data_IF_643804172452
#
_entry.id   IF_643804172452
#
_cell.length_a   1.000
_cell.length_b   1.000
_cell.length_c   1.000
_cell.angle_alpha   90.00
_cell.angle_beta   90.00
_cell.angle_gamma   90.00
#
_symmetry.space_group_name_H-M   'P 1'
#
loop_
_entity.id
_entity.type
_entity.pdbx_description
1 polymer ?
#
# COMPACT_ATOMS: atom_id res chain seq x y z
N UNK A 1 6.95 14.91 20.29
CA UNK A 1 6.94 15.28 18.97
C UNK A 1 5.39 15.36 18.53
N UNK A 2 4.73 15.62 17.41
CA UNK A 2 4.02 15.57 16.94
C UNK A 2 4.31 15.57 15.38
N UNK A 3 3.40 14.40 14.54
CA UNK A 3 3.17 14.01 13.21
C UNK A 3 2.17 13.96 12.27
N UNK A 4 1.82 13.42 11.42
CA UNK A 4 0.78 12.34 10.55
C UNK A 4 1.36 11.32 10.02
N UNK A 5 0.55 10.43 9.82
CA UNK A 5 0.98 9.26 8.79
C UNK A 5 0.58 9.13 7.35
N UNK A 6 -0.14 9.95 7.32
CA UNK A 6 -0.21 10.29 5.63
C UNK A 6 -1.25 11.86 5.44
N UNK A 7 -1.11 12.19 4.44
CA UNK A 7 -2.56 13.31 4.50
C UNK A 7 -3.76 12.45 3.71
N UNK A 8 -5.14 13.86 3.91
CA UNK A 8 -6.49 13.05 3.57
C UNK A 8 -7.22 14.67 3.88
N UNK A 9 -6.97 15.43 5.42
CA UNK A 9 -8.02 16.32 5.55
C UNK A 9 -8.05 17.61 4.82
N UNK A 10 -6.70 17.92 4.65
CA UNK A 10 -6.15 18.84 4.42
C UNK A 10 -6.58 19.41 2.62
N UNK A 11 -7.39 18.59 1.84
CA UNK A 11 -7.87 18.66 0.78
C UNK A 11 -9.31 17.81 0.52
N UNK A 12 -10.24 18.73 0.66
CA UNK A 12 -11.31 18.19 0.76
C UNK A 12 -12.59 17.89 -1.03
N UNK A 13 -11.54 18.72 -2.13
CA UNK A 13 -11.94 18.74 -3.21
C UNK A 13 -11.08 18.03 -4.24
N UNK A 14 -12.13 18.04 -5.49
CA UNK A 14 -10.76 17.34 -6.64
C UNK A 14 -10.30 18.33 -7.41
N UNK A 15 -9.56 18.19 -8.39
CA UNK A 15 -9.48 19.49 -9.07
C UNK A 15 -11.11 20.02 -9.95
N UNK A 16 -11.93 18.81 -10.15
CA UNK A 16 -13.20 19.30 -10.87
C UNK A 16 -14.16 20.16 -9.36
N UNK A 17 -13.59 20.39 -8.40
CA UNK A 17 -14.72 20.68 -7.22
C UNK A 17 -15.48 19.81 -6.74
N UNK A 18 -15.32 18.44 -6.92
CA UNK A 18 -16.54 17.40 -6.24
C UNK A 18 -15.42 16.91 -5.41
N UNK A 19 -16.39 16.49 -4.13
CA UNK A 19 -15.98 16.32 -3.16
C UNK A 19 -15.33 14.83 -2.82
N UNK A 20 -13.87 15.02 -1.96
CA UNK A 20 -12.35 14.35 -2.62
C UNK A 20 -12.33 13.50 -1.13
N UNK A 21 -12.47 12.20 -1.09
CA UNK A 21 -12.36 11.54 0.23
C UNK A 21 -10.79 10.84 0.16
N UNK A 22 -10.55 10.68 -0.71
CA UNK A 22 -9.15 10.55 -0.92
C UNK A 22 -7.99 10.69 0.08
N UNK A 23 -7.03 9.87 -0.17
CA UNK A 23 -5.91 10.41 0.66
C UNK A 23 -4.84 10.84 -0.12
N UNK A 24 -4.16 11.78 -0.24
CA UNK A 24 -3.32 12.61 -0.62
C UNK A 24 -1.76 12.50 -0.73
N UNK A 25 -1.29 13.51 -1.40
CA UNK A 25 0.60 13.12 -1.36
C UNK A 25 0.91 14.23 -1.16
N UNK A 26 0.38 14.41 -0.38
CA UNK A 26 1.08 16.01 0.88
C UNK A 26 2.18 15.41 1.66
N UNK A 27 3.05 16.22 1.97
CA UNK A 27 3.70 16.14 3.16
C UNK A 27 3.07 16.21 4.37
N UNK A 28 3.30 16.16 5.58
CA UNK A 28 3.01 15.59 6.48
C UNK A 28 4.35 16.53 7.57
N UNK A 29 3.58 17.26 9.19
CA UNK A 29 4.39 18.16 9.81
C UNK A 29 4.92 17.02 10.39
N UNK A 30 6.39 17.19 11.06
CA UNK A 30 7.00 16.99 12.12
C UNK A 30 7.36 18.11 13.12
N UNK A 31 6.94 17.82 14.31
CA UNK A 31 7.22 19.16 15.33
C UNK A 31 7.34 18.41 16.44
N UNK A 32 8.93 19.30 16.99
CA UNK A 32 9.49 18.11 17.83
C UNK A 32 9.78 19.63 18.94
N UNK A 33 9.28 19.48 20.25
CA UNK A 33 8.71 20.24 21.28
C UNK A 33 9.74 19.70 22.51
N UNK A 34 10.55 20.52 22.94
CA UNK A 34 11.22 20.10 24.12
C UNK A 34 11.30 21.08 25.06
N UNK A 35 10.17 21.34 26.42
CA UNK A 35 10.06 22.33 27.46
C UNK A 35 11.70 22.74 27.68
N UNK A 36 12.93 21.67 28.11
CA UNK A 36 13.98 22.25 28.29
C UNK A 36 14.82 22.95 27.48
N UNK A 37 14.68 23.11 26.05
CA UNK A 37 15.41 23.88 25.24
C UNK A 37 15.14 24.95 25.21
N UNK A 38 15.51 26.42 25.22
CA UNK A 38 15.90 27.65 25.43
C UNK A 38 15.67 27.93 23.51
N UNK A 39 16.77 27.27 22.90
CA UNK A 39 16.98 27.41 21.41
C UNK A 39 16.29 26.48 20.76
N UNK A 40 15.61 26.67 19.53
CA UNK A 40 15.41 25.70 18.45
C UNK A 40 16.17 25.20 18.11
N UNK A 41 15.71 23.37 18.05
CA UNK A 41 16.18 22.45 17.41
C UNK A 41 16.59 22.56 16.09
N UNK A 42 17.45 22.48 15.05
CA UNK A 42 17.26 22.60 13.49
C UNK A 42 17.09 20.86 13.51
N UNK A 43 15.70 20.56 12.38
CA UNK A 43 15.27 19.79 12.25
C UNK A 43 15.74 20.03 10.67
N UNK A 44 15.91 18.84 10.10
CA UNK A 44 16.36 18.52 9.01
C UNK A 44 14.87 17.99 7.90
N UNK A 45 13.92 17.82 6.94
CA UNK A 45 12.99 17.43 6.45
C UNK A 45 13.39 15.95 5.82
N UNK A 46 12.15 15.00 5.91
CA UNK A 46 12.62 13.95 5.60
C UNK A 46 11.90 12.86 5.35
N UNK A 47 11.46 11.65 5.75
CA UNK A 47 10.44 10.89 5.42
C UNK A 47 10.08 10.19 6.39
N UNK A 48 9.03 9.27 6.67
CA UNK A 48 8.35 9.14 7.93
C UNK A 48 9.28 7.88 8.22
N UNK A 49 10.44 6.85 7.62
CA UNK A 49 10.87 6.29 8.35
C UNK A 49 11.92 6.79 8.96
N UNK A 50 12.36 8.15 9.68
CA UNK A 50 13.25 8.80 9.95
C UNK A 50 12.81 8.92 11.51
N UNK A 51 11.29 8.69 11.53
CA UNK A 51 10.92 9.08 13.13
C UNK A 51 11.40 7.79 14.36
N UNK A 52 11.88 6.90 13.94
CA UNK A 52 11.67 6.01 14.69
C UNK A 52 13.45 6.21 15.04
N UNK A 53 14.29 6.61 14.36
CA UNK A 53 15.66 7.00 14.42
C UNK A 53 15.40 8.10 15.28
N UNK A 54 14.81 8.99 15.35
CA UNK A 54 15.03 10.08 16.10
C UNK A 54 14.23 10.25 17.37
N UNK A 55 13.15 9.16 17.40
CA UNK A 55 12.55 8.84 18.82
C UNK A 55 14.20 8.09 19.45
N UNK A 56 14.89 7.28 18.76
CA UNK A 56 16.18 6.38 19.77
C UNK A 56 16.96 7.76 20.04
N UNK A 57 17.34 8.30 18.72
CA UNK A 57 18.27 9.58 19.01
C UNK A 57 18.14 10.20 20.27
N UNK A 58 16.78 10.77 20.52
CA UNK A 58 16.15 11.19 21.61
C UNK A 58 16.17 10.92 22.94
N UNK A 59 16.20 9.38 22.97
CA UNK A 59 16.16 8.58 24.34
C UNK A 59 17.73 8.16 24.80
N UNK A 60 18.86 8.35 23.90
CA UNK A 60 19.97 7.94 24.09
C UNK A 60 19.63 6.57 23.65
N UNK A 61 19.13 5.51 22.47
CA UNK A 61 19.00 4.35 22.39
C UNK A 61 19.98 4.46 20.74
N UNK A 62 20.64 3.52 20.93
CA UNK A 62 21.64 3.02 19.86
C UNK A 62 20.63 2.31 18.81
N UNK A 63 20.76 2.54 17.70
CA UNK A 63 19.85 2.51 16.44
C UNK A 63 20.13 1.17 15.93
N UNK A 64 19.41 0.20 15.76
CA UNK A 64 19.55 -1.26 14.73
C UNK A 64 20.45 -0.42 13.30
N UNK A 65 21.07 -2.06 12.83
CA UNK A 65 21.55 -1.59 11.89
C UNK A 65 20.54 -1.67 10.57
N UNK A 66 19.35 -2.51 10.94
CA UNK A 66 18.42 -2.61 10.09
C UNK A 66 17.49 -1.60 9.41
N UNK A 67 17.53 -0.81 10.91
CA UNK A 67 17.14 0.92 10.48
C UNK A 67 18.38 1.89 9.89
N UNK A 68 17.47 2.12 8.59
CA UNK A 68 17.96 3.08 7.38
C UNK A 68 17.59 4.11 7.33
N UNK A 69 16.60 4.82 8.28
CA UNK A 69 16.15 6.24 8.60
C UNK A 69 17.33 6.82 9.20
N UNK A 70 17.19 8.29 9.45
CA UNK A 70 18.52 8.73 10.29
C UNK A 70 17.54 9.95 11.19
N UNK A 71 17.82 10.25 12.18
CA UNK A 71 17.47 11.42 13.19
C UNK A 71 17.29 12.56 12.40
N UNK A 72 15.99 13.31 12.43
CA UNK A 72 15.55 14.17 11.93
C UNK A 72 16.67 15.76 13.10
N UNK A 73 16.43 15.46 13.90
CA UNK A 73 17.54 16.22 14.43
C UNK A 73 18.99 16.17 14.59
N UNK A 74 19.31 15.46 13.02
CA UNK A 74 20.80 15.13 13.13
C UNK A 74 21.98 15.76 13.72
N UNK A 75 22.84 15.48 14.80
CA UNK A 75 23.96 16.06 15.52
C UNK A 75 23.88 17.20 16.70
N UNK A 76 22.06 16.73 16.84
CA UNK A 76 21.93 17.40 18.28
C UNK A 76 22.14 16.19 19.40
N UNK A 77 22.63 17.35 20.43
CA UNK A 77 23.16 16.35 22.00
C UNK A 77 21.72 16.61 22.67
N UNK A 78 21.61 15.46 22.86
CA UNK A 78 20.07 14.80 23.87
C UNK A 78 21.03 14.83 25.29
N UNK A 79 20.13 15.49 26.34
CA UNK A 79 20.85 15.15 27.65
C UNK A 79 20.30 13.43 28.16
N UNK A 80 20.71 12.89 29.29
CA UNK A 80 20.15 12.02 29.78
C UNK A 80 18.98 11.92 30.13
N UNK A 81 18.16 10.46 30.51
CA UNK A 81 17.05 10.09 30.83
C UNK A 81 16.09 10.55 30.12
N UNK A 82 15.61 11.41 28.62
CA UNK A 82 14.77 11.66 28.28
C UNK A 82 13.61 10.41 27.85
N UNK A 83 12.49 11.09 27.82
CA UNK A 83 11.29 10.25 27.72
C UNK A 83 10.62 11.05 26.59
N UNK A 84 10.01 10.26 25.55
CA UNK A 84 9.02 11.18 24.38
C UNK A 84 7.88 10.90 24.35
N UNK A 85 6.92 11.49 24.30
CA UNK A 85 5.77 11.06 23.59
C UNK A 85 5.83 11.57 22.16
N UNK A 86 5.49 10.74 21.44
CA UNK A 86 4.75 10.67 20.13
C UNK A 86 3.48 10.72 19.69
N UNK A 87 3.32 11.96 19.33
CA UNK A 87 1.66 11.97 18.36
C UNK A 87 1.53 11.70 17.04
N UNK A 88 0.78 10.75 16.47
CA UNK A 88 0.37 10.75 15.12
C UNK A 88 -1.07 11.27 15.03
N UNK A 89 -0.96 11.98 14.01
CA UNK A 89 -2.56 12.85 13.84
C UNK A 89 -3.06 12.00 12.25
N UNK A 90 -4.18 11.01 12.49
CA UNK A 90 -4.65 10.30 11.45
C UNK A 90 -4.66 11.36 10.03
N UNK A 91 -4.69 11.28 8.97
CA UNK A 91 -4.68 11.97 8.01
C UNK A 91 -4.45 13.03 7.82
N UNK A 92 -3.53 14.10 8.65
CA UNK A 92 -3.08 15.36 8.98
C UNK A 92 -2.01 15.99 8.20
N UNK A 93 -2.46 15.99 6.28
CA UNK A 93 -1.72 16.81 5.72
C UNK A 93 -0.78 17.98 5.67
N UNK A 94 0.00 18.22 4.79
CA UNK A 94 0.24 20.12 4.65
C UNK A 94 -0.77 20.40 4.04
N UNK A 95 -1.74 21.08 3.91
CA UNK A 95 -2.42 21.80 2.75
C UNK A 95 -1.80 22.91 2.03
N UNK A 96 -2.51 23.73 1.59
CA UNK A 96 -2.69 24.88 0.72
C UNK A 96 -3.29 26.13 1.53
N UNK A 97 -4.14 25.98 2.75
CA UNK A 97 -4.45 27.23 3.00
C UNK A 97 -5.93 27.39 2.28
N UNK A 98 -6.20 26.60 1.63
CA UNK A 98 -7.24 27.24 0.57
C UNK A 98 -9.03 27.04 1.21
N UNK A 99 -9.94 27.62 0.73
CA UNK A 99 -11.27 26.68 1.10
C UNK A 99 -11.51 25.01 0.98
N UNK A 100 -10.44 24.63 0.60
CA UNK A 100 -10.67 23.30 0.33
C UNK A 100 -10.05 22.11 1.53
N UNK A 101 -9.21 22.73 2.47
CA UNK A 101 -8.65 22.54 3.21
C UNK A 101 -9.19 22.62 4.54
N UNK A 102 -9.63 21.23 5.02
CA UNK A 102 -10.40 21.23 6.60
C UNK A 102 -9.69 21.96 7.93
N UNK A 103 -8.39 22.10 7.69
CA UNK A 103 -7.52 22.29 8.72
C UNK A 103 -7.43 23.56 8.70
N UNK A 104 -7.45 24.31 7.82
CA UNK A 104 -7.49 25.46 7.47
C UNK A 104 -8.73 25.69 8.04
N UNK A 105 -9.77 25.88 7.56
CA UNK A 105 -10.86 26.15 7.93
C UNK A 105 -11.73 26.11 9.25
N UNK A 106 -11.07 25.00 9.81
CA UNK A 106 -11.25 24.73 11.44
C UNK A 106 -10.77 25.56 12.10
N UNK A 107 -9.93 26.55 11.63
CA UNK A 107 -9.22 27.74 12.05
C UNK A 107 -8.73 26.86 13.97
N UNK A 108 -8.40 26.10 13.87
CA UNK A 108 -7.48 25.13 15.16
C UNK A 108 -6.26 26.43 16.03
N UNK A 109 -6.97 26.85 16.98
CA UNK A 109 -6.11 27.87 17.29
C UNK A 109 -4.49 27.49 18.15
N UNK A 110 -4.69 26.59 18.84
CA UNK A 110 -3.57 25.62 19.34
C UNK A 110 -2.56 24.86 18.29
N UNK A 111 -3.24 24.58 17.40
CA UNK A 111 -2.64 24.14 16.02
C UNK A 111 -1.46 25.30 15.44
N UNK A 112 -2.22 26.52 15.04
CA UNK A 112 -1.41 27.44 14.55
C UNK A 112 -0.76 28.21 15.47
N UNK A 113 -0.73 28.15 16.66
CA UNK A 113 -0.14 28.55 18.00
C UNK A 113 1.62 27.83 17.89
N UNK A 114 1.23 26.36 17.87
CA UNK A 114 2.39 25.41 18.03
C UNK A 114 2.77 25.78 16.53
N UNK A 115 2.51 25.78 15.83
CA UNK A 115 3.19 26.07 13.99
C UNK A 115 4.07 27.25 14.33
N UNK A 116 3.65 28.56 14.82
CA UNK A 116 4.18 29.87 14.80
C UNK A 116 5.32 29.56 15.82
N UNK A 117 5.10 29.02 17.29
CA UNK A 117 5.84 29.58 18.32
C UNK A 117 6.92 27.90 18.75
N UNK A 118 6.19 26.97 17.62
CA UNK A 118 7.52 26.20 17.87
C UNK A 118 8.73 26.13 16.79
N UNK A 119 9.66 26.76 16.95
CA UNK A 119 11.12 26.94 15.94
C UNK A 119 11.51 25.38 15.51
N UNK A 120 11.40 24.36 15.93
CA UNK A 120 11.78 22.95 15.85
C UNK A 120 10.38 22.00 14.75
N UNK A 121 10.27 22.77 13.82
CA UNK A 121 9.57 21.73 12.80
C UNK A 121 10.17 21.34 11.35
N UNK A 122 9.68 20.51 11.04
CA UNK A 122 9.98 19.72 9.17
C UNK A 122 9.22 18.82 8.65
N UNK A 123 8.75 18.91 7.41
CA UNK A 123 8.28 18.93 6.41
C UNK A 123 8.46 17.19 6.08
N UNK A 124 8.01 16.18 6.40
CA UNK A 124 7.98 14.57 5.76
C UNK A 124 7.17 13.94 4.56
N UNK A 125 7.74 13.49 3.57
CA UNK A 125 7.01 13.08 2.82
C UNK A 125 6.58 11.52 3.50
N UNK A 126 5.10 11.09 2.76
CA UNK A 126 3.88 10.09 3.50
C UNK A 126 3.56 9.23 2.51
N UNK A 127 3.87 9.37 1.43
CA UNK A 127 3.09 8.87 0.00
C UNK A 127 4.43 8.61 -0.96
N UNK A 128 4.07 7.57 -1.76
CA UNK A 128 4.79 7.45 -2.89
C UNK A 128 5.73 6.27 -2.37
N UNK A 129 7.14 6.38 -3.28
CA UNK A 129 8.38 5.63 -2.71
C UNK A 129 8.78 5.85 -1.33
N UNK A 130 8.23 7.18 -1.01
CA UNK A 130 9.10 7.15 0.58
C UNK A 130 8.71 6.62 1.34
N UNK A 131 7.61 5.59 1.60
CA UNK A 131 6.73 5.19 2.34
C UNK A 131 6.53 3.16 1.56
N UNK A 132 7.25 3.21 0.49
CA UNK A 132 7.53 2.19 -0.27
C UNK A 132 6.17 1.86 -1.35
N UNK A 133 5.45 2.64 -1.38
CA UNK A 133 4.28 2.73 -2.33
C UNK A 133 4.63 2.97 -3.65
N UNK A 134 3.89 2.60 -4.59
CA UNK A 134 4.53 2.94 -6.21
C UNK A 134 4.40 4.45 -6.38
N UNK A 135 5.03 5.36 -7.36
CA UNK A 135 5.88 6.30 -7.50
C UNK A 135 3.94 7.04 -7.94
N UNK A 136 3.91 8.45 -6.91
CA UNK A 136 2.76 9.47 -7.23
C UNK A 136 1.73 8.92 -6.48
N UNK A 137 1.81 7.54 -5.79
CA UNK A 137 0.49 6.81 -4.68
C UNK A 137 0.21 7.87 -3.52
N UNK A 138 -0.83 7.94 -3.06
CA UNK A 138 -1.37 8.45 -2.18
C UNK A 138 -0.72 7.38 -0.92
N UNK A 139 -0.46 8.06 0.41
CA UNK A 139 -0.19 7.76 1.68
C UNK A 139 -1.18 6.76 2.25
N UNK A 140 -0.92 6.10 3.18
CA UNK A 140 -2.09 5.13 3.85
C UNK A 140 -1.63 5.11 5.35
N UNK A 141 -3.02 4.69 6.10
CA UNK A 141 -2.43 4.53 7.65
C UNK A 141 -1.41 3.16 8.11
N UNK A 142 -1.79 2.09 6.64
CA UNK A 142 -0.80 0.95 6.90
C UNK A 142 0.91 0.98 6.47
N UNK A 143 1.00 1.69 5.30
CA UNK A 143 2.51 2.39 5.39
C UNK A 143 2.88 3.30 5.75
N UNK A 144 2.07 4.23 6.49
CA UNK A 144 2.57 5.02 7.24
C UNK A 144 3.26 4.81 8.52
N UNK A 145 2.02 4.19 9.24
CA UNK A 145 2.53 3.65 10.65
C UNK A 145 3.78 2.15 10.47
N UNK A 146 3.72 1.15 9.56
CA UNK A 146 4.66 0.82 9.37
C UNK A 146 6.03 1.48 9.14
N UNK A 147 6.25 1.84 8.22
CA UNK A 147 7.56 2.32 8.05
C UNK A 147 8.13 3.98 9.49
N UNK A 148 6.66 4.53 9.91
CA UNK A 148 7.17 5.27 11.42
C UNK A 148 8.00 4.06 12.59
N UNK A 149 7.28 2.86 12.47
CA UNK A 149 7.60 2.01 13.61
C UNK A 149 9.35 1.21 13.11
N UNK A 150 9.09 0.55 11.75
CA UNK A 150 10.40 0.41 11.30
C UNK A 150 11.75 0.94 11.19
N UNK A 151 11.68 1.79 11.09
CA UNK A 151 13.09 2.95 10.84
C UNK A 151 13.43 2.84 9.42
N UNK A 152 12.62 2.53 8.19
CA UNK A 152 13.43 2.47 7.27
C UNK A 152 12.02 1.81 6.03
N UNK A 153 12.00 2.32 4.62
CA UNK A 153 11.26 2.40 4.26
C UNK A 153 10.93 1.08 3.79
N UNK A 154 9.71 0.14 3.85
CA UNK A 154 9.61 -0.79 3.67
C UNK A 154 8.61 -0.96 2.44
N UNK A 155 8.63 -1.76 1.39
CA UNK A 155 8.10 -1.66 -0.13
C UNK A 155 7.01 -2.27 0.40
N UNK A 156 5.93 -2.11 -0.02
CA UNK A 156 4.66 -2.62 -0.42
C UNK A 156 4.42 -4.10 -0.84
N UNK A 157 3.39 -5.28 -0.39
CA UNK A 157 3.71 -6.01 -1.59
C UNK A 157 3.43 -6.10 -2.56
N UNK A 158 2.39 -5.46 -3.37
CA UNK A 158 2.32 -5.10 -4.52
C UNK A 158 3.34 -4.41 -5.23
N UNK A 159 4.56 -3.29 -4.73
CA UNK A 159 5.35 -3.23 -5.51
C UNK A 159 6.57 -3.65 -5.51
N UNK A 160 6.78 -4.77 -4.41
CA UNK A 160 7.15 -6.14 -4.45
C UNK A 160 7.41 -7.37 -5.82
N UNK A 161 5.83 -7.48 -5.77
CA UNK A 161 5.70 -8.83 -6.77
C UNK A 161 5.80 -7.13 -8.33
N UNK A 162 5.67 -6.26 -8.68
CA UNK A 162 6.10 -5.51 -9.85
C UNK A 162 6.73 -5.57 -9.99
N UNK A 163 8.12 -5.47 -8.78
CA UNK A 163 9.76 -5.12 -9.13
C UNK A 163 9.88 -6.87 -9.65
N UNK A 164 9.19 -8.00 -8.67
CA UNK A 164 9.79 -9.35 -8.91
C UNK A 164 9.85 -9.18 -10.30
N UNK A 165 8.48 -9.31 -11.12
CA UNK A 165 8.12 -9.63 -12.07
C UNK A 165 8.94 -8.75 -13.19
N UNK A 166 9.48 -7.25 -12.94
CA UNK A 166 10.12 -6.63 -14.11
C UNK A 166 11.57 -7.45 -14.07
N UNK A 167 12.32 -7.45 -12.90
CA UNK A 167 13.36 -8.23 -12.81
C UNK A 167 13.61 -10.04 -12.92
N UNK A 168 12.47 -10.41 -13.32
CA UNK A 168 12.60 -11.80 -13.64
C UNK A 168 12.75 -12.93 -12.31
N UNK A 169 12.34 -12.20 -11.18
CA UNK A 169 13.08 -13.27 -10.06
C UNK A 169 11.36 -14.03 -9.64
N UNK A 170 10.67 -13.18 -10.04
CA UNK A 170 8.87 -14.40 -9.49
C UNK A 170 8.89 -15.05 -10.48
N UNK A 171 8.74 -15.68 -11.66
CA UNK A 171 9.26 -16.53 -12.77
C UNK A 171 10.12 -17.37 -12.22
N UNK A 172 11.12 -17.39 -11.22
CA UNK A 172 11.85 -18.03 -10.38
C UNK A 172 11.72 -18.57 -9.47
N UNK A 173 10.30 -17.99 -8.93
CA UNK A 173 10.36 -18.64 -7.58
C UNK A 173 10.46 -20.09 -7.60
N UNK A 174 11.24 -20.69 -6.49
CA UNK A 174 10.57 -22.01 -6.39
C UNK A 174 9.03 -22.57 -6.20
N UNK A 175 8.70 -22.40 -5.22
CA UNK A 175 7.46 -22.01 -5.22
C UNK A 175 6.22 -22.49 -6.36
N UNK A 176 6.63 -21.25 -6.49
CA UNK A 176 5.60 -21.75 -8.09
C UNK A 176 5.85 -22.56 -9.03
N UNK A 177 7.56 -23.44 -9.63
CA UNK A 177 7.84 -23.94 -10.38
C UNK A 177 7.78 -25.17 -9.63
N UNK A 178 7.54 -25.45 -8.14
CA UNK A 178 7.62 -26.59 -7.66
C UNK A 178 5.46 -27.01 -7.77
N UNK A 179 5.11 -26.04 -8.35
CA UNK A 179 3.56 -26.28 -7.96
C UNK A 179 3.60 -26.61 -9.78
N UNK A 180 3.94 -26.24 -10.43
CA UNK A 180 4.08 -26.04 -11.77
C UNK A 180 4.40 -27.60 -12.13
N UNK A 181 5.12 -28.32 -11.67
CA UNK A 181 6.34 -29.41 -11.85
C UNK A 181 5.56 -30.59 -11.32
N UNK A 182 4.78 -30.27 -10.05
CA UNK A 182 3.71 -31.02 -9.52
C UNK A 182 2.48 -31.52 -10.39
N UNK A 183 2.20 -30.21 -10.90
CA UNK A 183 0.71 -30.20 -11.96
C UNK A 183 1.05 -30.81 -13.28
N UNK A 184 2.47 -31.36 -14.00
CA UNK A 184 3.23 -31.83 -15.44
C UNK A 184 3.19 -33.23 -14.53
N UNK A 185 4.00 -33.59 -13.38
CA UNK A 185 4.64 -35.05 -12.99
C UNK A 185 3.17 -35.67 -13.17
N UNK A 186 2.39 -35.20 -12.39
CA UNK A 186 0.74 -35.83 -12.14
C UNK A 186 -0.11 -35.78 -13.15
N UNK A 187 0.37 -35.18 -14.32
CA UNK A 187 -0.81 -35.35 -15.47
C UNK A 187 -1.80 -34.37 -15.07
N UNK A 188 -2.05 -33.70 -14.12
CA UNK A 188 -3.09 -32.66 -13.93
C UNK A 188 -2.76 -30.97 -14.09
N UNK A 189 -3.94 -30.50 -13.87
CA UNK A 189 -3.95 -29.16 -14.05
C UNK A 189 -3.07 -27.90 -13.06
N UNK A 190 -3.03 -26.84 -13.28
CA UNK A 190 -2.82 -25.67 -12.39
C UNK A 190 -4.13 -24.64 -12.79
N UNK A 191 -4.44 -24.44 -10.89
CA UNK A 191 -5.29 -23.91 -11.09
C UNK A 191 -5.30 -22.00 -9.95
N UNK A 192 -5.53 -21.55 -10.46
CA UNK A 192 -5.01 -19.94 -10.03
C UNK A 192 -6.54 -18.94 -9.85
N UNK A 193 -6.77 -18.64 -8.73
CA UNK A 193 -7.70 -17.59 -8.15
C UNK A 193 -6.68 -16.16 -8.56
N UNK A 194 -7.44 -15.75 -9.34
CA UNK A 194 -6.85 -14.44 -10.11
C UNK A 194 -7.84 -13.32 -9.53
N UNK A 195 -7.51 -11.96 -9.36
CA UNK A 195 -8.13 -11.01 -9.14
C UNK A 195 -8.07 -9.80 -10.15
N UNK A 196 -9.46 -9.53 -10.83
CA UNK A 196 -9.59 -8.93 -12.05
C UNK A 196 -9.63 -7.31 -11.74
N UNK A 197 -8.24 -7.06 -11.52
CA UNK A 197 -8.14 -5.73 -11.62
C UNK A 197 -6.30 -5.17 -11.92
N UNK A 198 -6.50 -3.63 -11.97
CA UNK A 198 -4.80 -3.54 -12.41
C UNK A 198 -4.26 -2.63 -11.97
N UNK A 199 -5.28 -1.68 -10.20
CA UNK A 199 -5.17 -0.97 -9.15
C UNK A 199 -5.53 -1.46 -7.82
N UNK A 200 -5.83 -2.60 -7.44
CA UNK A 200 -6.13 -2.72 -6.52
C UNK A 200 -4.98 -3.22 -5.14
N UNK A 201 -4.80 -3.24 -3.97
CA UNK A 201 -4.11 -3.56 -3.27
C UNK A 201 -4.23 -5.28 -2.99
N UNK A 202 -5.54 -5.32 -3.54
CA UNK A 202 -5.78 -6.90 -3.36
C UNK A 202 -5.08 -8.11 -4.37
N UNK A 203 -4.76 -7.39 -5.62
CA UNK A 203 -4.28 -7.90 -6.96
C UNK A 203 -4.07 -7.74 -7.69
N UNK A 204 -3.67 -7.74 -9.15
CA UNK A 204 -3.05 -7.56 -9.80
C UNK A 204 -3.43 -8.54 -10.95
N UNK A 205 -4.19 -8.64 -12.30
CA UNK A 205 -4.19 -9.94 -13.67
C UNK A 205 -2.63 -9.89 -14.19
N UNK A 206 -1.38 -9.09 -13.79
CA UNK A 206 -0.02 -9.33 -14.09
C UNK A 206 0.33 -10.56 -13.48
N UNK A 207 0.11 -10.70 -12.28
CA UNK A 207 0.46 -11.86 -11.11
C UNK A 207 0.00 -12.97 -12.13
N UNK A 208 -1.04 -13.61 -12.39
CA UNK A 208 -1.95 -14.67 -13.11
C UNK A 208 -1.42 -14.99 -13.93
N UNK A 209 -1.15 -13.98 -14.67
CA UNK A 209 -0.68 -13.53 -16.83
C UNK A 209 1.21 -14.12 -16.23
N UNK A 210 1.77 -13.99 -15.41
CA UNK A 210 3.08 -13.74 -15.70
C UNK A 210 3.36 -15.62 -15.00
N UNK A 211 2.83 -16.13 -14.09
CA UNK A 211 2.45 -17.71 -13.85
C UNK A 211 1.80 -18.42 -15.34
N UNK A 212 0.92 -17.95 -15.70
CA UNK A 212 0.79 -18.55 -17.17
C UNK A 212 1.66 -18.51 -18.14
N UNK A 213 2.44 -17.58 -18.31
CA UNK A 213 3.67 -17.30 -19.15
C UNK A 213 4.88 -18.55 -18.14
N UNK A 214 5.42 -18.15 -16.37
CA UNK A 214 5.86 -19.25 -16.86
C UNK A 214 5.64 -21.24 -16.76
N UNK A 215 4.24 -20.96 -16.47
CA UNK A 215 3.98 -22.71 -16.68
C UNK A 215 4.05 -23.01 -18.64
N UNK A 216 3.78 -22.37 -19.21
CA UNK A 216 4.38 -22.35 -21.14
C UNK A 216 5.67 -22.22 -21.18
N UNK A 217 6.64 -21.70 -20.07
CA UNK A 217 8.04 -21.87 -20.38
C UNK A 217 8.54 -23.20 -19.60
N UNK A 218 7.93 -23.66 -18.80
CA UNK A 218 8.08 -25.12 -18.09
C UNK A 218 6.96 -26.03 -18.60
N UNK A 219 6.34 -25.74 -20.05
CA UNK A 219 5.82 -26.86 -20.90
C UNK A 219 4.51 -27.50 -19.92
N UNK A 220 4.13 -26.77 -19.50
CA UNK A 220 2.72 -26.88 -18.80
C UNK A 220 1.68 -26.60 -19.31
N UNK A 221 0.42 -27.09 -20.16
CA UNK A 221 -0.74 -26.60 -21.06
C UNK A 221 -1.52 -26.24 -20.20
N UNK A 222 -2.05 -26.95 -19.09
CA UNK A 222 -3.59 -27.01 -18.00
C UNK A 222 -3.14 -26.32 -17.26
N UNK A 223 -3.42 -24.94 -16.82
CA UNK A 223 -3.63 -23.36 -16.85
C UNK A 223 -4.93 -23.18 -16.55
N UNK A 224 -5.78 -22.70 -15.47
CA UNK A 224 -7.01 -22.72 -15.34
C UNK A 224 -7.48 -21.50 -14.53
N UNK A 225 -8.21 -20.54 -14.43
CA UNK A 225 -8.33 -18.79 -14.15
C UNK A 225 -9.43 -19.13 -13.34
N UNK A 226 -9.48 -18.75 -12.12
CA UNK A 226 -10.85 -18.96 -11.26
C UNK A 226 -10.88 -16.92 -11.24
N UNK A 227 -11.75 -16.28 -11.84
CA UNK A 227 -11.52 -15.44 -11.88
C UNK A 227 -12.52 -14.46 -10.40
N UNK A 228 -11.95 -13.37 -9.57
CA UNK A 228 -12.77 -12.75 -8.50
C UNK A 228 -12.67 -11.33 -9.27
N UNK A 229 -14.02 -10.66 -9.60
CA UNK A 229 -14.24 -9.54 -9.90
C UNK A 229 -14.22 -8.55 -9.03
N UNK A 230 -13.42 -7.66 -9.17
CA UNK A 230 -13.15 -6.19 -8.63
C UNK A 230 -14.17 -5.40 -7.89
N UNK A 231 -15.16 -4.53 -8.56
CA UNK A 231 -16.42 -4.22 -8.33
C UNK A 231 -15.88 -2.81 -7.48
N UNK A 232 -14.82 -2.51 -6.47
CA UNK A 232 -14.23 -1.45 -6.02
C UNK A 232 -13.45 -0.62 -6.70
N UNK A 233 -12.22 -0.91 -6.97
CA UNK A 233 -10.80 -0.36 -7.51
C UNK A 233 -11.24 -0.41 -9.14
N UNK A 234 -12.24 -1.12 -9.73
CA UNK A 234 -12.47 -1.07 -10.99
C UNK A 234 -13.72 -0.18 -11.57
N UNK A 235 -13.55 0.61 -12.63
CA UNK A 235 -14.77 1.18 -12.52
C UNK A 235 -16.09 0.43 -12.68
N UNK A 236 -17.32 1.13 -12.36
CA UNK A 236 -18.52 0.35 -12.39
C UNK A 236 -18.48 0.00 -14.21
N UNK A 237 -19.01 -1.57 -14.36
CA UNK A 237 -19.35 -2.06 -15.92
C UNK A 237 -18.03 -1.95 -16.53
N UNK A 238 -17.00 -1.86 -16.19
CA UNK A 238 -15.23 -2.45 -16.63
C UNK A 238 -15.25 -4.18 -16.53
N UNK A 239 -15.35 -4.51 -16.32
CA UNK A 239 -15.58 -6.03 -16.48
C UNK A 239 -15.48 -7.09 -17.03
N UNK A 240 -16.41 -6.62 -18.22
CA UNK A 240 -16.46 -7.57 -19.63
C UNK A 240 -15.48 -6.99 -20.27
N UNK A 241 -14.84 -5.61 -20.57
CA UNK A 241 -13.65 -4.87 -20.76
C UNK A 241 -12.13 -5.61 -20.52
N UNK A 242 -12.20 -6.07 -19.41
CA UNK A 242 -11.02 -6.43 -18.32
C UNK A 242 -10.77 -8.01 -18.67
N UNK A 243 -11.91 -8.45 -19.05
CA UNK A 243 -12.03 -9.98 -19.40
C UNK A 243 -11.35 -9.95 -20.85
N UNK A 244 -11.94 -9.28 -21.43
CA UNK A 244 -11.46 -9.26 -22.50
C UNK A 244 -9.73 -9.40 -23.45
N UNK A 245 -9.60 -8.22 -22.55
CA UNK A 245 -7.98 -8.08 -22.38
C UNK A 245 -7.48 -9.10 -22.03
N UNK A 246 -7.97 -9.33 -20.75
CA UNK A 246 -7.24 -10.89 -20.01
C UNK A 246 -7.30 -11.81 -20.51
N UNK A 247 -8.26 -11.97 -21.84
CA UNK A 247 -8.19 -13.41 -22.66
C UNK A 247 -7.60 -13.15 -23.79
N UNK A 248 -7.33 -11.72 -24.34
CA UNK A 248 -6.30 -11.75 -25.32
C UNK A 248 -4.64 -12.03 -25.02
N UNK A 249 -4.84 -11.20 -23.67
CA UNK A 249 -3.36 -11.69 -23.44
C UNK A 249 -2.77 -12.96 -22.84
N UNK A 250 -4.03 -14.09 -22.51
CA UNK A 250 -3.66 -15.53 -22.19
C UNK A 250 -3.48 -16.20 -24.43
N UNK A 251 -4.10 -15.52 -24.85
CA UNK A 251 -4.12 -16.41 -26.13
C UNK A 251 -2.70 -15.78 -26.45
N UNK A 252 -2.13 -14.87 -26.33
CA UNK A 252 -1.08 -13.93 -26.99
C UNK A 252 0.20 -15.04 -26.04
N UNK A 253 0.08 -15.94 -25.26
CA UNK A 253 0.80 -16.52 -24.34
C UNK A 253 0.94 -17.84 -24.39
N UNK A 254 -0.85 -18.12 -25.15
CA UNK A 254 -0.51 -19.25 -25.38
C UNK A 254 -1.11 -20.52 -24.23
N UNK A 255 -1.33 -19.73 -22.68
CA UNK A 255 -1.37 -20.98 -21.97
C UNK A 255 -2.39 -20.19 -20.69
N UNK A 256 -3.11 -20.59 -19.81
CA UNK A 256 -4.14 -20.37 -19.05
C UNK A 256 -6.03 -20.05 -20.00
N UNK A 257 -6.30 -20.65 -19.39
CA UNK A 257 -8.10 -20.41 -19.87
C UNK A 257 -8.74 -20.16 -18.59
N UNK A 258 -9.35 -19.33 -18.94
CA UNK A 258 -10.92 -18.40 -17.65
C UNK A 258 -11.97 -19.07 -17.48
N UNK A 259 -12.40 -20.18 -16.41
CA UNK A 259 -12.78 -21.15 -16.54
C UNK A 259 -14.63 -20.83 -15.84
N UNK A 260 -13.90 -19.77 -14.82
CA UNK A 260 -15.19 -19.31 -13.88
C UNK A 260 -15.00 -17.79 -13.19
N UNK A 261 -15.97 -17.11 -13.17
CA UNK A 261 -15.63 -16.15 -12.12
C UNK A 261 -16.54 -15.62 -10.86
N UNK A 262 -16.71 -15.34 -9.73
CA UNK A 262 -17.14 -14.73 -8.95
C UNK A 262 -17.25 -13.13 -8.47
N UNK A 263 -17.90 -12.54 -8.11
CA UNK A 263 -18.18 -11.11 -7.63
C UNK A 263 -17.26 -11.43 -6.09
N UNK A 264 -16.33 -10.04 -5.53
CA UNK A 264 -15.31 -9.92 -4.61
C UNK A 264 -16.79 -9.75 -3.09
N UNK A 265 -17.77 -9.24 -3.44
CA UNK A 265 -18.59 -9.15 -2.63
C UNK A 265 -19.54 -10.63 -2.20
N UNK A 266 -19.13 -11.86 -2.53
CA UNK A 266 -19.27 -13.33 -2.29
C UNK A 266 -17.86 -13.99 -1.77
N UNK A 267 -17.03 -13.72 -3.02
CA UNK A 267 -15.39 -14.84 -2.58
C UNK A 267 -14.98 -14.02 -1.45
N UNK A 268 -14.86 -12.70 -1.23
CA UNK A 268 -13.97 -11.89 -0.06
C UNK A 268 -14.82 -11.41 0.77
N UNK A 269 -16.01 -12.28 1.32
CA UNK A 269 -17.32 -11.50 2.50
C UNK A 269 -16.06 -12.13 3.60
N UNK A 270 -16.30 -10.78 4.77
CA UNK A 270 -15.52 -10.95 5.93
C UNK A 270 -16.47 -10.35 7.25
N UNK A 271 -17.69 -10.51 6.79
CA UNK A 271 -18.94 -10.26 7.68
C UNK A 271 -19.11 -11.62 8.78
N UNK A 272 -18.53 -12.58 8.14
CA UNK A 272 -19.04 -14.18 8.62
C UNK A 272 -20.52 -14.84 7.88
N UNK A 273 -20.68 -14.59 6.64
CA UNK A 273 -21.62 -14.84 6.14
C UNK A 273 -21.02 -16.30 5.00
N UNK A 274 -21.25 -17.07 5.77
CA UNK A 274 -20.87 -18.40 5.41
C UNK A 274 -21.82 -18.74 3.97
N UNK A 275 -22.52 -18.56 4.04
CA UNK A 275 -23.96 -18.59 2.66
C UNK A 275 -23.34 -17.73 1.36
N UNK A 276 -22.27 -16.81 1.67
CA UNK A 276 -21.69 -16.12 0.37
C UNK A 276 -20.58 -17.10 -0.08
N UNK A 277 -19.59 -17.19 1.13
CA UNK A 277 -18.63 -18.20 1.01
C UNK A 277 -18.77 -19.30 0.20
N UNK A 278 -20.22 -20.46 0.78
CA UNK A 278 -20.58 -21.12 -0.03
C UNK A 278 -20.83 -21.13 -1.33
N UNK A 279 -21.40 -20.22 -2.13
CA UNK A 279 -21.52 -20.14 -3.05
C UNK A 279 -20.39 -19.84 -4.08
N UNK A 280 -19.23 -19.41 -3.78
CA UNK A 280 -17.94 -19.39 -4.27
C UNK A 280 -17.51 -20.78 -3.99
N UNK A 281 -17.19 -21.47 -2.96
CA UNK A 281 -16.41 -22.88 -3.51
C UNK A 281 -17.47 -23.70 -4.18
N UNK A 282 -18.71 -23.66 -3.88
CA UNK A 282 -19.74 -24.57 -5.10
C UNK A 282 -19.54 -24.27 -6.60
N UNK A 283 -18.98 -23.07 -6.87
CA UNK A 283 -18.71 -22.80 -8.03
C UNK A 283 -17.28 -23.08 -8.59
N UNK A 284 -16.27 -23.14 -7.47
CA UNK A 284 -14.89 -23.39 -7.69
C UNK A 284 -14.67 -24.88 -7.55
N UNK A 285 -15.69 -25.82 -6.87
CA UNK A 285 -15.41 -27.25 -6.62
C UNK A 285 -16.39 -28.17 -7.32
N UNK A 286 -17.47 -27.65 -7.58
CA UNK A 286 -18.77 -28.17 -7.65
C UNK A 286 -19.15 -27.70 -9.29
N UNK A 287 -18.41 -26.59 -9.56
CA UNK A 287 -18.86 -26.07 -11.08
C UNK A 287 -20.10 -25.81 -11.00
N UNK A 288 -20.71 -25.31 -9.60
CA UNK A 288 -22.48 -24.57 -9.64
C UNK A 288 -22.30 -23.30 -9.83
N UNK A 289 -23.13 -22.61 -10.91
CA UNK A 289 -22.98 -21.25 -11.44
C UNK A 289 -23.97 -21.05 -12.77
N UNK A 290 -24.30 -20.22 -13.18
CA UNK A 290 -24.56 -19.65 -14.74
C UNK A 290 -23.74 -20.23 -16.21
N UNK A 291 -23.65 -20.38 -16.69
CA UNK A 291 -23.43 -20.62 -18.06
C UNK A 291 -23.51 -19.69 -18.76
N UNK A 292 -22.18 -18.90 -19.36
CA UNK A 292 -22.65 -18.09 -20.19
C UNK A 292 -21.71 -18.20 -21.53
#
# INVERSE_FOLDING_TARGET
AITADHGNIEKLYTASGTPDGAHTTNLVPFLLLDPAQKAPISLRDGSLCDIAPTVLDVMGIPQPPEMTGRSLAEGHAWGPDRKMLLIICDGWGLGTGDSGDAIHLADPPDWDRLLAECPSWSQLHASGEFVGLGSGKAGNSEAGHTNLGAGRCIPQVDVRLDAAIRYGSFQHNPVFLQAIDHAKRNGSALHLLAYLSRKSSHGSIDYPLAICWTAKEQGLADVYLHIIFDGRSTEPGSAPALLAELDQQLAEIGTGRIVDGVGRGIALDRDRNYEKGKLAYDALVDGAGALY
#
